data_IF_352493968751
#
_entry.id   IF_352493968751
#
_cell.length_a   1.000
_cell.length_b   1.000
_cell.length_c   1.000
_cell.angle_alpha   90.00
_cell.angle_beta   90.00
_cell.angle_gamma   90.00
#
_symmetry.space_group_name_H-M   'P 1'
#
loop_
_entity.id
_entity.type
_entity.pdbx_description
1 polymer ?
#
# COMPACT_ATOMS: atom_id res chain seq x y z
N UNK A 1 52.18 10.06 -49.34
CA UNK A 1 52.22 8.43 -49.12
C UNK A 1 51.58 8.62 -47.97
N UNK A 2 50.16 7.76 -48.67
CA UNK A 2 49.52 6.95 -47.21
C UNK A 2 48.60 7.53 -46.19
N UNK A 3 47.49 7.94 -46.18
CA UNK A 3 45.99 7.16 -46.26
C UNK A 3 46.10 6.61 -44.55
N UNK A 4 45.03 7.04 -43.87
CA UNK A 4 44.55 6.01 -42.72
C UNK A 4 44.45 6.69 -41.48
N UNK A 5 43.69 7.29 -40.50
CA UNK A 5 42.11 6.61 -40.79
C UNK A 5 41.27 6.92 -39.15
N UNK A 6 39.94 6.84 -39.16
CA UNK A 6 39.32 6.66 -37.90
C UNK A 6 39.12 8.10 -36.69
N UNK A 7 37.83 8.73 -37.32
CA UNK A 7 36.80 8.98 -36.33
C UNK A 7 36.79 7.87 -34.90
N UNK A 8 37.24 8.94 -34.29
CA UNK A 8 36.95 8.55 -32.34
C UNK A 8 35.99 9.37 -31.75
N UNK A 9 34.95 8.80 -32.13
CA UNK A 9 34.09 8.44 -31.26
C UNK A 9 33.15 9.45 -30.34
N UNK A 10 32.06 10.08 -31.07
CA UNK A 10 31.35 11.06 -29.87
C UNK A 10 30.31 10.01 -29.60
N UNK A 11 30.82 8.91 -28.54
CA UNK A 11 30.07 8.27 -27.72
C UNK A 11 30.01 8.28 -26.22
N UNK A 12 29.36 9.27 -25.68
CA UNK A 12 29.65 10.26 -24.35
C UNK A 12 28.59 10.49 -23.99
N UNK A 13 27.17 10.63 -24.69
CA UNK A 13 26.19 11.05 -24.54
C UNK A 13 24.80 10.48 -24.28
N UNK A 14 25.02 8.92 -24.45
CA UNK A 14 24.29 7.77 -23.96
C UNK A 14 24.66 7.39 -22.53
N UNK A 15 24.34 8.63 -21.58
CA UNK A 15 24.70 8.05 -20.18
C UNK A 15 23.07 8.73 -19.03
N UNK A 16 22.12 7.28 -19.45
CA UNK A 16 21.31 7.00 -17.99
C UNK A 16 20.53 8.23 -18.43
N UNK A 17 19.67 8.18 -19.43
CA UNK A 17 17.99 8.08 -19.17
C UNK A 17 17.52 7.42 -18.50
N UNK A 18 17.54 7.18 -16.68
CA UNK A 18 16.65 6.39 -15.82
C UNK A 18 15.03 6.39 -16.76
N UNK A 19 14.39 5.48 -17.62
CA UNK A 19 13.45 5.68 -18.14
C UNK A 19 13.15 4.59 -17.00
N UNK A 20 13.30 4.51 -15.47
CA UNK A 20 12.59 4.38 -14.76
C UNK A 20 11.00 5.00 -15.03
N UNK A 21 10.45 4.35 -15.65
CA UNK A 21 8.72 5.31 -15.51
C UNK A 21 7.91 3.67 -14.83
N UNK A 22 7.89 4.25 -13.48
CA UNK A 22 7.50 3.98 -12.36
C UNK A 22 5.81 4.29 -13.10
N UNK A 23 5.53 3.19 -14.14
CA UNK A 23 4.31 3.16 -14.11
C UNK A 23 2.99 3.31 -13.32
N UNK A 24 3.03 4.94 -12.39
CA UNK A 24 2.34 4.99 -11.02
C UNK A 24 1.28 4.68 -11.81
N UNK A 25 0.67 3.63 -12.00
CA UNK A 25 -1.05 3.42 -11.87
C UNK A 25 -1.92 4.36 -11.02
N UNK A 26 -2.34 5.22 -11.79
CA UNK A 26 -3.62 5.99 -10.88
C UNK A 26 -4.41 5.10 -9.91
N UNK A 27 -3.76 5.49 -8.59
CA UNK A 27 -4.25 4.99 -7.90
C UNK A 27 -5.57 6.27 -7.43
N UNK A 28 -6.89 5.06 -7.86
CA UNK A 28 -8.07 5.88 -7.46
C UNK A 28 -8.92 5.29 -6.28
N UNK A 29 -9.51 7.15 -5.73
CA UNK A 29 -10.06 6.97 -4.44
C UNK A 29 -11.16 6.80 -5.01
N UNK A 30 -12.04 5.57 -3.97
CA UNK A 30 -13.51 4.92 -4.51
C UNK A 30 -14.45 6.15 -3.98
N UNK A 31 -13.67 6.86 -2.60
CA UNK A 31 -14.72 7.48 -2.13
C UNK A 31 -14.00 8.23 -1.02
N UNK A 32 -14.20 9.41 -0.84
CA UNK A 32 -14.23 10.57 -0.11
C UNK A 32 -14.88 10.87 1.65
N UNK A 33 -14.39 10.34 2.79
CA UNK A 33 -15.01 11.06 4.02
C UNK A 33 -14.23 12.00 4.60
N UNK A 34 -13.52 12.87 3.79
CA UNK A 34 -13.48 14.66 4.65
C UNK A 34 -14.57 15.02 5.80
N UNK A 35 -14.41 15.53 6.24
CA UNK A 35 -15.57 16.25 7.29
C UNK A 35 -16.79 15.40 8.08
N UNK A 36 -16.54 13.78 7.27
CA UNK A 36 -17.63 13.18 8.27
C UNK A 36 -16.94 12.36 9.80
N UNK A 37 -17.47 12.09 10.56
CA UNK A 37 -17.88 11.26 11.72
C UNK A 37 -17.48 10.00 11.31
N UNK A 38 -16.40 9.10 12.08
CA UNK A 38 -16.41 7.79 11.47
C UNK A 38 -16.41 6.72 13.00
N UNK A 39 -16.90 5.69 13.25
CA UNK A 39 -16.42 5.00 14.26
C UNK A 39 -15.68 3.61 13.56
N UNK A 40 -14.81 3.70 14.31
CA UNK A 40 -13.43 2.97 14.16
C UNK A 40 -13.26 1.85 15.39
N UNK A 41 -12.94 0.59 15.34
CA UNK A 41 -12.93 -0.42 15.82
C UNK A 41 -11.78 -1.18 15.58
N UNK A 42 -10.68 -1.33 16.37
CA UNK A 42 -9.44 -1.94 16.17
C UNK A 42 -9.07 -3.01 16.69
N UNK A 43 -8.89 -4.23 15.86
CA UNK A 43 -8.85 -5.53 16.51
C UNK A 43 -7.20 -6.21 16.06
N UNK A 44 -6.38 -6.25 17.51
CA UNK A 44 -5.50 -6.76 17.14
C UNK A 44 -5.25 -8.11 17.34
N UNK A 45 -4.39 -9.10 16.56
CA UNK A 45 -4.08 -10.45 16.34
C UNK A 45 -2.82 -10.98 16.97
N UNK A 46 -2.84 -11.78 17.27
CA UNK A 46 -1.44 -12.38 17.52
C UNK A 46 -0.63 -13.22 16.34
N UNK A 47 -1.19 -13.60 15.23
CA UNK A 47 -0.66 -14.12 13.98
C UNK A 47 -1.68 -13.62 12.55
N UNK A 48 -1.27 -14.14 11.59
CA UNK A 48 -2.44 -13.64 10.60
C UNK A 48 -3.60 -14.94 10.28
N UNK A 49 -3.23 -16.16 10.93
CA UNK A 49 -4.31 -17.01 11.24
C UNK A 49 -5.61 -16.68 11.26
N UNK A 50 -5.80 -16.22 12.90
CA UNK A 50 -6.54 -15.57 13.78
C UNK A 50 -7.63 -14.30 12.87
N UNK A 51 -6.17 -13.24 12.70
CA UNK A 51 -6.93 -11.78 11.66
C UNK A 51 -8.27 -12.91 10.54
N UNK A 52 -7.11 -13.97 9.63
CA UNK A 52 -8.24 -14.14 8.29
C UNK A 52 -9.03 -14.66 8.93
N UNK A 53 -9.23 -15.45 10.12
CA UNK A 53 -10.46 -16.15 10.49
C UNK A 53 -11.17 -15.13 11.05
N UNK A 54 -11.14 -13.77 11.83
CA UNK A 54 -11.74 -12.98 12.09
C UNK A 54 -12.57 -12.06 10.29
N UNK A 55 -11.97 -11.92 9.38
CA UNK A 55 -12.15 -10.98 8.30
C UNK A 55 -13.48 -12.03 7.63
N UNK A 56 -14.59 -11.68 6.88
CA UNK A 56 -15.76 -12.04 6.03
C UNK A 56 -14.52 -12.36 4.67
N UNK A 57 -14.26 -13.27 4.20
CA UNK A 57 -13.78 -13.00 2.55
C UNK A 57 -12.06 -12.28 2.66
N UNK A 58 -11.24 -13.03 3.65
CA UNK A 58 -9.81 -12.36 3.76
C UNK A 58 -8.71 -12.62 2.55
N UNK A 59 -8.55 -11.51 2.36
CA UNK A 59 -6.67 -11.50 1.14
C UNK A 59 -5.87 -12.25 2.56
N UNK A 60 -5.57 -13.41 2.02
CA UNK A 60 -4.21 -13.85 2.48
C UNK A 60 -2.78 -13.22 2.17
N UNK A 61 -2.16 -13.54 3.28
CA UNK A 61 -1.03 -13.01 3.25
C UNK A 61 -0.75 -11.39 3.79
N UNK A 62 -1.57 -11.20 4.47
CA UNK A 62 -1.68 -9.57 4.33
C UNK A 62 -1.43 -9.42 6.19
N UNK A 63 -0.83 -8.08 6.82
CA UNK A 63 -0.75 -8.15 7.75
C UNK A 63 -2.33 -6.78 8.39
N UNK A 64 -2.86 -6.41 7.97
CA UNK A 64 -3.98 -5.73 8.43
C UNK A 64 -5.07 -6.35 6.98
N UNK A 65 -6.36 -5.69 7.55
CA UNK A 65 -7.39 -5.61 6.39
C UNK A 65 -8.74 -5.01 7.54
N UNK A 66 -9.03 -4.04 6.06
CA UNK A 66 -10.35 -2.67 7.19
C UNK A 66 -11.41 -3.13 5.87
N UNK A 67 -12.80 -3.69 6.83
CA UNK A 67 -14.19 -3.87 6.98
C UNK A 67 -14.87 -2.43 6.91
N UNK A 68 -15.90 -2.01 6.03
CA UNK A 68 -16.55 -1.11 6.30
C UNK A 68 -18.13 -1.40 6.16
N UNK A 69 -18.57 -0.82 7.14
CA UNK A 69 -20.40 -1.25 6.91
C UNK A 69 -20.65 -0.06 7.01
N UNK A 70 -21.71 -0.16 5.75
CA UNK A 70 -22.07 1.31 5.43
C UNK A 70 -23.74 1.47 6.12
N UNK A 71 -24.11 0.37 7.24
CA UNK A 71 -25.17 0.16 7.62
C UNK A 71 -25.10 1.61 8.76
N UNK A 72 -24.31 1.29 9.75
CA UNK A 72 -23.42 2.13 10.78
C UNK A 72 -22.68 3.08 10.89
N UNK A 73 -22.52 3.31 9.45
CA UNK A 73 -20.53 4.10 9.79
C UNK A 73 -19.57 3.91 10.00
N UNK A 74 -19.55 2.68 10.27
CA UNK A 74 -18.42 2.05 11.63
C UNK A 74 -17.24 1.07 10.46
N UNK A 75 -15.98 1.25 10.94
CA UNK A 75 -15.12 0.57 10.17
C UNK A 75 -14.48 0.04 11.13
N UNK A 76 -14.05 -1.28 10.78
CA UNK A 76 -13.17 -2.31 11.79
C UNK A 76 -11.99 -2.62 10.94
N UNK A 77 -10.72 -2.31 11.42
CA UNK A 77 -9.39 -2.20 11.19
C UNK A 77 -8.99 -3.67 12.09
N UNK A 78 -8.52 -4.85 10.93
CA UNK A 78 -7.73 -5.86 11.82
C UNK A 78 -6.41 -6.38 11.40
N UNK A 79 -5.76 -6.03 12.84
CA UNK A 79 -4.22 -5.79 12.00
C UNK A 79 -3.72 -6.83 13.29
N UNK A 80 -2.54 -7.55 12.53
CA UNK A 80 -1.88 -8.77 13.24
C UNK A 80 -0.63 -7.78 14.11
N UNK A 81 -0.71 -7.98 15.57
CA UNK A 81 0.20 -7.62 16.69
C UNK A 81 1.82 -7.57 15.74
N UNK A 82 2.52 -6.74 16.11
CA UNK A 82 3.84 -7.26 16.48
C UNK A 82 4.29 -7.74 17.52
N UNK A 83 4.87 -8.82 17.46
CA UNK A 83 5.30 -9.77 18.94
C UNK A 83 6.06 -8.69 20.29
N UNK A 84 6.51 -7.58 19.45
CA UNK A 84 7.28 -6.29 20.43
C UNK A 84 6.21 -5.45 20.06
N UNK A 85 5.88 -4.84 21.33
CA UNK A 85 5.11 -4.05 21.58
C UNK A 85 5.65 -2.33 21.71
N UNK A 86 7.03 -2.37 21.07
CA UNK A 86 7.47 -1.52 20.50
C UNK A 86 6.60 -0.70 19.27
N UNK A 87 5.90 0.47 19.61
CA UNK A 87 5.15 1.06 18.45
C UNK A 87 6.76 1.30 17.57
N UNK A 88 6.54 -0.26 16.47
CA UNK A 88 7.30 -0.36 15.61
C UNK A 88 6.76 0.43 14.61
N UNK A 89 7.54 0.83 13.57
CA UNK A 89 6.99 2.06 12.69
C UNK A 89 6.14 1.62 11.21
N UNK A 90 6.65 -0.47 11.65
CA UNK A 90 5.73 -0.84 10.37
C UNK A 90 4.46 -1.30 11.45
N UNK A 91 3.99 -1.36 12.66
CA UNK A 91 2.86 -1.38 12.86
C UNK A 91 1.85 -0.35 13.07
N UNK A 92 2.36 1.03 13.16
CA UNK A 92 1.93 2.30 12.72
C UNK A 92 1.38 2.51 11.18
N UNK A 93 2.52 2.14 10.46
CA UNK A 93 2.16 1.95 9.06
C UNK A 93 1.29 1.03 8.45
N UNK A 94 0.96 0.00 9.19
CA UNK A 94 -0.02 -0.71 8.99
C UNK A 94 -1.11 -0.47 9.48
N UNK A 95 -1.54 0.09 10.40
CA UNK A 95 -2.82 0.89 10.89
C UNK A 95 -3.11 1.93 10.03
N UNK A 96 -2.12 2.38 9.93
CA UNK A 96 -2.76 3.86 9.19
C UNK A 96 -2.64 3.62 7.93
N UNK A 97 -2.25 1.96 6.95
CA UNK A 97 -2.32 1.96 5.87
C UNK A 97 -4.25 1.48 5.42
N UNK A 98 -4.16 0.88 6.77
CA UNK A 98 -5.81 0.17 6.72
C UNK A 98 -6.80 1.34 7.19
N UNK A 99 -6.37 2.10 7.99
CA UNK A 99 -7.26 3.30 8.24
C UNK A 99 -7.67 4.34 6.87
N UNK A 100 -6.53 4.22 5.88
CA UNK A 100 -6.63 4.97 4.62
C UNK A 100 -7.91 4.49 4.00
N UNK A 101 -8.03 2.78 3.95
CA UNK A 101 -8.89 2.53 3.11
C UNK A 101 -9.98 2.58 3.71
N UNK A 102 -10.36 3.36 5.15
CA UNK A 102 -11.71 3.53 5.62
C UNK A 102 -12.24 5.00 4.92
N UNK A 103 -10.87 5.57 4.97
CA UNK A 103 -11.51 7.08 4.86
C UNK A 103 -12.09 7.27 3.21
N UNK A 104 -10.82 6.70 2.40
CA UNK A 104 -10.88 7.32 0.72
C UNK A 104 -11.03 5.53 0.02
N UNK A 105 -11.20 4.47 0.17
CA UNK A 105 -12.07 2.94 -0.09
C UNK A 105 -10.21 2.20 -0.53
N UNK A 106 -10.81 1.19 -1.27
CA UNK A 106 -9.77 0.30 -1.84
C UNK A 106 -8.38 1.32 -2.52
N UNK A 107 -7.10 1.12 -2.52
CA UNK A 107 -6.04 1.85 -2.79
C UNK A 107 -5.38 0.53 -3.90
N UNK A 108 -6.25 -0.79 -3.86
CA UNK A 108 -5.43 -1.57 -4.86
C UNK A 108 -5.58 -2.17 -5.95
N UNK A 109 -5.37 -2.34 -7.04
CA UNK A 109 -5.50 -2.92 -8.33
C UNK A 109 -6.18 -4.15 -8.19
N UNK A 110 -7.55 -3.85 -8.46
CA UNK A 110 -8.32 -5.45 -8.63
C UNK A 110 -7.76 -5.95 -9.95
N UNK A 111 -6.79 -7.39 -9.69
CA UNK A 111 -6.58 -8.12 -10.95
C UNK A 111 -7.41 -9.27 -11.05
#
# INVERSE_FOLDING_TARGET
MKKMLIVATTLLTMGCQSTGMQSSIPVVEEFNREGQQLELYVHTYKNEYKLNKAVPNPAKGLNGQAVYSHQDNRCDLHVKKSSELKLDDDYAKNLGHELMHCLYGDYHQHF
#
